data_IF_801827135832
#
_entry.id   IF_801827135832
#
_cell.length_a   1.000
_cell.length_b   1.000
_cell.length_c   1.000
_cell.angle_alpha   90.00
_cell.angle_beta   90.00
_cell.angle_gamma   90.00
#
_symmetry.space_group_name_H-M   'P 1'
#
loop_
_entity.id
_entity.type
_entity.pdbx_description
1 polymer ?
#
# COMPACT_ATOMS: atom_id res chain seq x y z
N UNK A 1 -9.64 -3.51 16.85
CA UNK A 1 -10.48 -3.57 15.84
C UNK A 1 -11.85 -4.15 16.40
N UNK A 2 -12.75 -3.80 15.77
CA UNK A 2 -14.23 -3.86 15.93
C UNK A 2 -14.98 -4.85 15.91
N UNK A 3 -14.71 -6.39 15.91
CA UNK A 3 -15.44 -7.10 15.32
C UNK A 3 -16.57 -7.28 14.98
N UNK A 4 -18.09 -6.61 15.43
CA UNK A 4 -18.89 -6.22 15.43
C UNK A 4 -20.03 -5.58 14.61
N UNK A 5 -18.62 -4.47 13.77
CA UNK A 5 -18.88 -3.77 12.72
C UNK A 5 -18.34 -3.57 11.77
N UNK A 6 -17.21 -5.06 11.80
CA UNK A 6 -16.00 -5.47 10.60
C UNK A 6 -14.72 -4.13 10.24
N UNK A 7 -14.61 -3.19 11.47
CA UNK A 7 -13.33 -2.14 11.52
C UNK A 7 -12.12 -2.23 12.15
N UNK A 8 -11.41 -1.71 11.67
CA UNK A 8 -9.99 -1.54 12.21
C UNK A 8 -10.08 -0.27 12.21
N UNK A 9 -9.58 0.17 13.39
CA UNK A 9 -9.73 1.62 13.68
C UNK A 9 -7.97 2.07 14.13
N UNK A 10 -7.07 2.67 13.49
CA UNK A 10 -5.73 3.18 13.25
C UNK A 10 -5.61 4.09 13.39
N UNK A 11 -4.70 5.12 13.93
CA UNK A 11 -4.45 6.07 14.48
C UNK A 11 -2.56 6.52 13.70
N UNK A 12 -3.18 6.90 12.58
CA UNK A 12 -1.61 7.03 11.98
C UNK A 12 -0.39 7.95 13.01
N UNK A 13 0.78 7.44 12.97
CA UNK A 13 2.02 8.03 13.85
C UNK A 13 2.46 9.44 13.42
N UNK A 14 2.63 9.65 11.70
CA UNK A 14 2.94 10.85 11.63
C UNK A 14 1.93 11.73 11.75
N UNK A 15 0.46 11.38 11.14
CA UNK A 15 -0.04 12.92 11.39
C UNK A 15 -1.44 13.12 12.08
N UNK A 16 -1.17 11.95 13.34
CA UNK A 16 -2.28 11.53 14.33
C UNK A 16 -3.33 11.82 14.04
N UNK A 17 -3.91 11.49 12.85
CA UNK A 17 -5.44 11.18 12.34
C UNK A 17 -6.01 9.91 12.24
N UNK A 18 -7.46 10.06 12.85
CA UNK A 18 -7.38 8.70 12.55
C UNK A 18 -7.93 7.82 12.05
N UNK A 19 -7.94 6.74 11.08
CA UNK A 19 -8.23 6.34 9.61
C UNK A 19 -9.25 5.04 10.10
N UNK A 20 -10.46 4.50 9.57
CA UNK A 20 -11.38 3.58 9.53
C UNK A 20 -11.31 2.60 8.19
N UNK A 21 -10.31 1.55 9.04
CA UNK A 21 -10.84 0.77 7.26
C UNK A 21 -11.71 -0.78 7.52
N UNK A 22 -11.86 -1.23 6.29
CA UNK A 22 -13.12 -2.49 6.17
C UNK A 22 -12.10 -3.72 7.37
N UNK A 23 -12.44 -4.36 7.79
CA UNK A 23 -11.92 -5.50 7.96
C UNK A 23 -13.01 -6.69 7.32
N UNK A 24 -12.31 -7.13 6.20
CA UNK A 24 -12.14 -8.13 5.40
C UNK A 24 -12.20 -9.01 5.35
N UNK A 25 -13.22 -10.14 5.50
CA UNK A 25 -13.25 -11.27 6.42
C UNK A 25 -11.44 -12.30 5.93
N UNK A 26 -10.88 -12.24 4.98
CA UNK A 26 -9.26 -12.64 4.75
C UNK A 26 -8.72 -12.39 5.55
N UNK A 27 -8.34 -10.70 6.34
CA UNK A 27 -7.70 -10.26 7.18
C UNK A 27 -8.00 -10.75 8.67
N UNK A 28 -9.75 -10.53 8.76
CA UNK A 28 -10.52 -10.81 9.91
C UNK A 28 -9.93 -12.40 10.20
N UNK A 29 -9.96 -13.17 9.81
CA UNK A 29 -9.89 -14.50 9.76
C UNK A 29 -8.20 -15.11 10.27
N UNK A 30 -7.33 -14.04 9.52
CA UNK A 30 -5.86 -14.67 9.88
C UNK A 30 -5.17 -14.04 11.27
N UNK A 31 -5.95 -12.83 11.32
CA UNK A 31 -5.98 -11.84 12.98
C UNK A 31 -6.44 -13.01 13.93
N UNK A 32 -7.51 -13.53 13.62
CA UNK A 32 -7.79 -14.72 14.66
C UNK A 32 -7.08 -15.89 14.80
N UNK A 33 -6.84 -16.79 13.83
CA UNK A 33 -5.74 -17.34 13.61
C UNK A 33 -4.32 -17.37 14.55
N UNK A 34 -4.08 -16.04 14.37
CA UNK A 34 -2.81 -15.62 15.00
C UNK A 34 -3.02 -15.47 16.21
N UNK A 35 -3.94 -14.79 16.69
CA UNK A 35 -4.12 -14.63 18.09
C UNK A 35 -4.05 -15.65 19.20
N UNK A 36 -4.99 -16.62 18.36
CA UNK A 36 -5.33 -18.19 19.02
C UNK A 36 -4.16 -19.14 19.36
N UNK A 37 -3.44 -19.07 17.70
CA UNK A 37 -3.02 -20.43 17.82
C UNK A 37 -1.18 -19.66 17.88
N UNK A 38 -0.68 -18.51 17.58
CA UNK A 38 0.71 -18.23 17.10
C UNK A 38 1.09 -16.97 18.37
N UNK A 39 0.25 -16.02 18.57
CA UNK A 39 0.41 -15.50 19.38
C UNK A 39 0.77 -15.98 21.14
N UNK A 40 2.14 -15.38 21.41
CA UNK A 40 2.87 -15.65 22.53
C UNK A 40 2.08 -14.90 23.61
N UNK A 41 1.84 -15.96 25.09
CA UNK A 41 1.14 -15.03 25.90
C UNK A 41 2.17 -14.14 26.52
N UNK A 42 1.16 -12.71 26.41
CA UNK A 42 1.84 -11.41 27.00
C UNK A 42 0.99 -10.89 27.13
N UNK A 43 1.00 -9.80 28.27
CA UNK A 43 0.47 -8.79 29.21
C UNK A 43 0.17 -7.58 27.81
N UNK A 44 0.65 -7.41 26.57
CA UNK A 44 1.16 -6.25 25.46
C UNK A 44 -0.95 -6.44 24.85
N UNK A 45 -1.28 -5.34 24.96
CA UNK A 45 -2.09 -4.88 24.57
C UNK A 45 -2.69 -4.68 22.88
N UNK A 46 -0.97 -4.76 22.78
CA UNK A 46 -0.73 -4.97 20.84
C UNK A 46 -1.20 -6.09 20.02
N UNK A 47 -2.07 -6.17 18.94
CA UNK A 47 -2.11 -7.32 18.38
C UNK A 47 -0.93 -8.02 17.99
N UNK A 48 0.45 -7.81 17.71
CA UNK A 48 1.22 -8.14 17.05
C UNK A 48 2.25 -7.98 18.20
N UNK A 49 3.12 -9.49 18.36
CA UNK A 49 4.02 -9.17 19.51
C UNK A 49 5.24 -10.09 19.08
N UNK A 50 6.17 -9.27 19.48
CA UNK A 50 8.04 -9.87 19.57
C UNK A 50 7.52 -12.03 19.78
N UNK A 51 8.03 -12.89 18.89
CA UNK A 51 8.42 -14.43 19.60
C UNK A 51 9.52 -14.27 20.29
N UNK A 52 10.33 -13.40 20.73
CA UNK A 52 11.09 -13.36 21.13
C UNK A 52 10.62 -12.65 22.76
N UNK A 53 11.50 -13.23 23.95
CA UNK A 53 10.95 -12.39 25.20
C UNK A 53 11.43 -11.13 25.26
N UNK A 54 11.19 -10.26 25.90
CA UNK A 54 10.02 -10.31 26.44
C UNK A 54 8.55 -10.16 25.98
N UNK A 55 8.53 -10.31 24.62
CA UNK A 55 7.15 -10.57 23.84
C UNK A 55 6.76 -8.95 23.61
N UNK A 56 7.37 -7.75 23.45
CA UNK A 56 6.68 -6.40 23.26
C UNK A 56 6.67 -6.47 21.90
N UNK A 57 6.17 -5.53 21.67
CA UNK A 57 5.15 -4.68 20.24
C UNK A 57 6.35 -4.84 19.32
N UNK A 58 5.97 -5.40 18.40
CA UNK A 58 6.22 -5.37 17.26
C UNK A 58 7.20 -4.03 16.56
N UNK A 59 8.46 -3.46 16.13
CA UNK A 59 8.51 -2.37 15.50
C UNK A 59 8.75 -2.73 14.23
N UNK A 60 8.32 -1.37 13.60
CA UNK A 60 7.76 -1.20 12.02
C UNK A 60 9.72 -1.44 11.26
N UNK A 61 10.50 -1.32 12.33
CA UNK A 61 12.22 -2.11 11.36
C UNK A 61 11.84 -3.30 11.33
N UNK A 62 11.54 -4.38 12.39
CA UNK A 62 11.33 -5.90 12.46
C UNK A 62 10.64 -6.55 11.15
N UNK A 63 9.31 -5.66 11.46
CA UNK A 63 8.17 -6.28 10.27
C UNK A 63 8.35 -5.82 8.75
N UNK A 64 9.09 -4.55 8.64
CA UNK A 64 9.85 -4.27 7.46
C UNK A 64 10.77 -5.30 7.01
N UNK A 65 11.95 -6.19 7.67
CA UNK A 65 12.61 -6.80 7.30
C UNK A 65 12.04 -8.27 7.27
N UNK A 66 11.03 -8.53 8.14
CA UNK A 66 10.20 -9.77 7.86
C UNK A 66 9.53 -9.44 6.45
N UNK A 67 9.24 -8.64 5.93
CA UNK A 67 8.60 -8.88 4.29
C UNK A 67 9.41 -8.45 3.71
N UNK A 68 10.40 -8.07 3.62
CA UNK A 68 11.62 -8.18 2.67
C UNK A 68 12.44 -9.63 2.51
N UNK A 69 12.34 -10.45 3.78
CA UNK A 69 12.68 -11.68 3.80
C UNK A 69 11.52 -11.99 3.34
N UNK A 70 10.44 -12.48 3.34
CA UNK A 70 9.48 -12.76 2.43
C UNK A 70 9.15 -12.57 1.08
N UNK A 71 9.33 -11.64 1.30
CA UNK A 71 9.49 -11.54 -0.56
C UNK A 71 10.46 -11.90 -1.62
N UNK A 72 12.05 -12.23 -0.71
CA UNK A 72 13.09 -12.82 -1.67
C UNK A 72 12.60 -14.46 -1.31
N UNK A 73 12.03 -15.03 -0.31
CA UNK A 73 11.62 -16.13 -0.01
C UNK A 73 10.42 -16.52 -1.48
N UNK A 74 9.86 -15.52 -1.80
CA UNK A 74 8.99 -15.88 -2.60
C UNK A 74 9.52 -15.09 -3.99
N UNK A 75 10.39 -15.37 -4.23
CA UNK A 75 11.29 -14.84 -5.49
C UNK A 75 10.98 -13.64 -5.99
N UNK A 76 10.57 -12.73 -5.61
CA UNK A 76 10.14 -11.41 -5.64
C UNK A 76 11.67 -10.88 -5.95
N UNK A 77 11.59 -10.33 -7.27
CA UNK A 77 12.80 -9.10 -7.87
C UNK A 77 12.99 -8.01 -6.64
N UNK A 78 14.36 -7.82 -6.15
CA UNK A 78 14.19 -6.80 -5.35
C UNK A 78 16.00 -6.41 -6.02
N UNK A 79 15.78 -5.34 -6.90
CA UNK A 79 17.04 -5.02 -7.55
C UNK A 79 17.31 -3.67 -6.60
N UNK A 80 18.57 -3.01 -7.06
CA UNK A 80 19.11 -1.91 -6.47
C UNK A 80 18.16 -0.84 -6.93
N UNK A 81 17.31 0.52 -6.21
CA UNK A 81 16.88 1.38 -6.28
C UNK A 81 14.96 0.90 -6.44
N UNK A 82 14.52 -0.55 -6.48
CA UNK A 82 13.25 -0.95 -6.49
C UNK A 82 12.63 -0.50 -5.02
N UNK A 83 11.53 -0.17 -4.82
CA UNK A 83 10.77 0.02 -3.61
C UNK A 83 10.81 -1.66 -2.79
N UNK A 84 11.25 -1.09 -1.98
CA UNK A 84 10.77 -2.81 -0.72
C UNK A 84 9.99 -2.49 0.43
N UNK A 85 9.77 -3.62 0.93
CA UNK A 85 8.45 -3.42 1.88
C UNK A 85 7.43 -2.77 1.89
N UNK A 86 6.38 -2.54 3.05
CA UNK A 86 5.00 -1.70 2.90
C UNK A 86 5.34 -0.86 2.08
N UNK A 87 6.34 0.16 1.53
CA UNK A 87 6.00 1.13 0.62
C UNK A 87 5.52 0.21 -0.69
N UNK A 88 5.90 -0.82 -0.86
CA UNK A 88 5.41 -1.27 -2.49
C UNK A 88 3.94 -1.95 -1.99
N UNK A 89 3.59 -2.42 -1.25
CA UNK A 89 1.81 -2.92 -0.66
C UNK A 89 1.22 -1.82 -1.15
N UNK A 90 1.52 -0.41 -0.85
CA UNK A 90 0.76 0.80 -0.78
C UNK A 90 0.63 1.44 -1.58
N UNK A 91 1.87 1.36 -2.59
CA UNK A 91 2.42 1.40 -4.08
C UNK A 91 1.09 1.12 -4.84
N UNK A 92 1.25 -0.56 -5.00
CA UNK A 92 0.39 -0.98 -5.50
C UNK A 92 -1.15 -1.00 -5.48
N UNK A 93 -1.81 -0.72 -4.17
CA UNK A 93 -3.10 -0.05 -3.84
C UNK A 93 -2.96 1.15 -4.27
N UNK A 94 -2.48 1.79 -4.49
CA UNK A 94 -2.93 3.21 -4.69
C UNK A 94 -3.11 3.38 -6.20
N UNK A 95 -1.99 2.67 -6.90
CA UNK A 95 -2.21 1.77 -8.61
C UNK A 95 -3.49 1.83 -9.14
N UNK A 96 -3.28 0.44 -8.04
CA UNK A 96 -4.75 -0.44 -8.89
C UNK A 96 -6.03 0.24 -8.31
N UNK A 97 -5.83 1.24 -7.30
CA UNK A 97 -7.54 2.04 -7.35
C UNK A 97 -7.76 2.78 -7.99
N UNK A 98 -6.79 3.56 -8.09
CA UNK A 98 -6.90 4.95 -9.53
C UNK A 98 -7.18 3.54 -11.34
N UNK A 99 -6.00 2.85 -11.41
CA UNK A 99 -6.48 1.66 -12.58
C UNK A 99 -8.10 1.33 -12.77
N UNK A 100 -8.61 1.13 -11.36
CA UNK A 100 -9.87 1.25 -11.46
C UNK A 100 -10.94 2.59 -11.63
N UNK A 101 -10.95 3.39 -11.98
CA UNK A 101 -11.68 4.47 -11.85
C UNK A 101 -11.46 5.23 -10.62
N UNK A 102 -11.23 5.04 -9.60
CA UNK A 102 -11.68 5.33 -8.41
C UNK A 102 -11.24 6.92 -7.84
N UNK A 103 -11.83 7.65 -7.50
CA UNK A 103 -11.65 9.10 -7.14
C UNK A 103 -10.15 9.39 -6.63
N UNK A 104 -9.68 10.20 -6.85
CA UNK A 104 -8.38 10.88 -5.94
C UNK A 104 -8.43 10.96 -4.55
N UNK A 105 -9.36 11.56 -4.52
CA UNK A 105 -9.88 11.96 -2.67
C UNK A 105 -10.00 11.06 -1.96
N UNK A 106 -10.67 9.98 -2.93
CA UNK A 106 -11.06 8.79 -2.28
C UNK A 106 -9.68 7.68 -1.78
N UNK A 107 -8.88 7.78 -2.35
CA UNK A 107 -7.54 7.13 -2.58
C UNK A 107 -6.81 7.62 -1.54
N UNK A 108 -6.95 8.75 -1.52
CA UNK A 108 -5.76 9.76 -0.41
C UNK A 108 -6.45 9.43 0.75
N UNK A 109 -7.96 9.48 0.96
CA UNK A 109 -8.11 9.25 2.72
C UNK A 109 -8.05 7.87 2.77
N UNK A 110 -8.06 6.66 1.84
CA UNK A 110 -8.21 5.60 1.92
C UNK A 110 -6.37 5.49 2.67
N UNK A 111 -5.41 5.77 1.84
CA UNK A 111 -4.29 5.72 2.31
C UNK A 111 -3.42 7.09 3.38
N UNK A 112 -4.71 7.32 3.43
CA UNK A 112 -4.47 8.25 4.86
C UNK A 112 -3.21 9.62 4.60
N UNK A 113 -3.47 10.09 3.27
CA UNK A 113 -2.65 11.69 3.12
C UNK A 113 -3.44 12.24 3.61
N UNK A 114 -2.67 13.42 3.68
CA UNK A 114 -2.85 14.62 4.38
C UNK A 114 -2.71 16.12 3.36
N UNK A 115 -1.93 15.60 2.21
CA UNK A 115 -1.90 16.71 1.15
C UNK A 115 -2.15 15.91 -0.51
N UNK A 116 -3.09 16.65 -1.09
CA UNK A 116 -3.14 16.14 -2.39
C UNK A 116 -2.19 15.56 -3.10
N UNK A 117 -0.77 16.15 -3.18
CA UNK A 117 0.49 16.13 -3.75
C UNK A 117 1.37 15.03 -3.57
N UNK A 118 0.58 14.14 -2.51
CA UNK A 118 1.14 12.90 -1.83
C UNK A 118 0.75 11.95 -2.88
N UNK A 119 -0.31 12.10 -3.79
CA UNK A 119 -0.90 11.11 -4.27
C UNK A 119 -0.01 11.54 -6.40
N UNK A 120 0.84 12.61 -6.52
CA UNK A 120 1.40 13.01 -7.35
C UNK A 120 2.46 11.84 -8.26
N UNK A 121 3.11 10.67 -7.10
CA UNK A 121 3.76 9.56 -8.02
C UNK A 121 3.16 8.81 -8.28
N UNK A 122 1.72 8.41 -8.28
CA UNK A 122 1.13 7.62 -8.04
C UNK A 122 0.24 7.55 -9.91
N UNK A 123 0.05 9.05 -10.19
CA UNK A 123 -0.85 9.78 -11.51
C UNK A 123 0.46 9.47 -12.35
N UNK A 124 1.71 9.69 -12.09
CA UNK A 124 3.09 9.51 -13.51
C UNK A 124 2.83 8.05 -13.65
N UNK A 125 2.58 6.83 -12.98
CA UNK A 125 1.90 5.59 -13.56
C UNK A 125 0.29 5.69 -14.17
N UNK A 126 -0.25 6.02 -14.23
CA UNK A 126 -1.64 6.00 -14.77
C UNK A 126 -1.65 6.30 -16.12
N UNK A 127 -0.77 5.56 -16.82
CA UNK A 127 -0.34 5.46 -18.41
C UNK A 127 -2.16 5.40 -19.24
N UNK A 128 -2.57 4.10 -18.61
CA UNK A 128 -4.07 3.80 -19.56
C UNK A 128 -4.63 4.98 -19.96
N UNK A 129 -5.34 5.92 -18.43
CA UNK A 129 -6.13 7.22 -18.26
C UNK A 129 -5.83 8.68 -18.89
N UNK A 130 -3.86 8.54 -18.94
CA UNK A 130 -3.51 9.71 -19.76
C UNK A 130 -3.35 9.61 -20.96
N UNK A 131 -3.35 8.36 -21.27
CA UNK A 131 -3.31 8.03 -22.91
C UNK A 131 -4.92 8.20 -23.35
N UNK A 132 -5.95 8.50 -22.17
CA UNK A 132 -7.84 8.86 -22.93
C UNK A 132 -7.75 10.11 -23.18
N UNK A 133 -6.53 10.54 -21.91
CA UNK A 133 -7.06 11.99 -22.16
C UNK A 133 -6.26 12.93 -23.31
N UNK A 134 -5.41 11.62 -23.97
CA UNK A 134 -4.57 12.68 -24.97
C UNK A 134 -5.59 12.80 -26.20
N UNK A 135 -4.89 14.30 -27.35
CA UNK A 135 -5.93 14.57 -28.45
C UNK A 135 -5.57 13.57 -29.32
N UNK A 136 -6.27 12.65 -29.97
CA UNK A 136 -5.99 12.40 -31.27
C UNK A 136 -5.06 13.33 -32.27
N UNK A 137 -4.23 13.04 -32.88
CA UNK A 137 -3.24 13.25 -33.31
C UNK A 137 -3.54 13.05 -35.42
N UNK A 138 -4.66 12.11 -35.10
CA UNK A 138 -4.65 10.99 -36.66
C UNK A 138 -5.08 12.36 -37.63
N UNK A 139 -5.22 13.65 -37.59
CA UNK A 139 -6.21 14.34 -37.96
C UNK A 139 -5.31 15.30 -38.50
N UNK A 140 -4.00 15.26 -37.56
CA UNK A 140 -2.70 16.16 -37.92
C UNK A 140 -1.96 15.10 -37.91
N UNK A 141 -1.49 14.34 -39.08
CA UNK A 141 0.05 13.18 -38.94
C UNK A 141 1.26 13.84 -39.15
N UNK A 142 1.84 13.76 -38.03
CA UNK A 142 3.47 14.80 -38.24
C UNK A 142 4.36 13.81 -39.28
N UNK A 143 4.74 14.17 -40.28
CA UNK A 143 5.63 13.52 -41.02
C UNK A 143 6.72 12.72 -40.13
N UNK A 144 7.01 11.46 -40.37
CA UNK A 144 8.19 11.07 -40.09
C UNK A 144 9.85 11.41 -40.19
N UNK A 145 9.58 12.09 -40.74
CA UNK A 145 11.02 12.91 -40.97
C UNK A 145 11.28 14.39 -39.74
N UNK A 146 9.86 14.96 -38.97
CA UNK A 146 10.04 15.33 -38.04
C UNK A 146 11.11 14.96 -36.84
N UNK A 147 11.10 13.36 -36.72
CA UNK A 147 11.70 12.83 -35.58
C UNK A 147 12.97 12.14 -35.89
N UNK A 148 13.53 12.25 -37.06
CA UNK A 148 15.03 11.96 -37.50
C UNK A 148 15.86 13.22 -37.60
N UNK A 149 16.19 13.76 -36.30
CA UNK A 149 17.28 15.11 -36.76
C UNK A 149 18.50 14.04 -36.08
N UNK A 150 19.36 13.33 -36.92
CA UNK A 150 20.57 13.53 -36.71
C UNK A 150 21.01 14.35 -35.77
#
# INVERSE_FOLDING_TARGET
>A
IDWSKDLIYIRQQKTNHPLELPLTAVVGNAIYDYLRSERPHSESKNIFVSQLKPYDRLNSRSLGRGVVRLMKAAGIRQSKGDRKGFHLFRHHLATALLGNGVPQPVISRTLGHTSPSSLEPYLCADFPHLKECSLSIERFPVPKEVFFHE
#
